data_IF_159230895735
#
_entry.id   IF_159230895735
#
_cell.length_a   1.000
_cell.length_b   1.000
_cell.length_c   1.000
_cell.angle_alpha   90.00
_cell.angle_beta   90.00
_cell.angle_gamma   90.00
#
_symmetry.space_group_name_H-M   'P 1'
#
loop_
_entity.id
_entity.type
_entity.pdbx_description
1 polymer ?
#
# COMPACT_ATOMS: atom_id res chain seq x y z
N UNK A 1 13.89 -25.34 -4.18
CA UNK A 1 14.82 -24.72 -3.10
C UNK A 1 14.29 -24.33 -1.68
N UNK A 2 14.65 -24.20 -0.83
CA UNK A 2 14.29 -24.00 0.48
C UNK A 2 13.99 -22.28 0.41
N UNK A 3 12.80 -21.38 0.73
CA UNK A 3 13.00 -20.32 1.01
C UNK A 3 14.06 -19.53 1.68
N UNK A 4 14.49 -18.17 1.18
CA UNK A 4 15.68 -17.55 1.51
C UNK A 4 14.63 -16.12 2.02
N UNK A 5 14.78 -16.44 3.43
CA UNK A 5 14.28 -15.14 4.18
C UNK A 5 15.47 -13.93 4.25
N UNK A 6 16.93 -14.39 4.36
CA UNK A 6 17.69 -13.21 4.36
C UNK A 6 17.59 -12.56 2.97
N UNK A 7 17.78 -13.04 1.88
CA UNK A 7 17.41 -12.33 0.24
C UNK A 7 16.33 -11.68 0.37
N UNK A 8 15.20 -12.57 0.74
CA UNK A 8 14.23 -11.00 0.76
C UNK A 8 14.27 -9.85 1.59
N UNK A 9 14.92 -10.05 3.22
CA UNK A 9 14.78 -8.78 3.97
C UNK A 9 15.92 -7.80 3.54
N UNK A 10 17.01 -8.70 2.68
CA UNK A 10 18.57 -7.43 1.93
C UNK A 10 17.14 -6.90 0.86
N UNK A 11 16.67 -7.63 0.04
CA UNK A 11 16.20 -6.73 -1.10
C UNK A 11 14.91 -5.29 -0.53
N UNK A 12 13.89 -6.23 0.71
CA UNK A 12 13.21 -5.25 1.28
C UNK A 12 14.04 -3.90 1.61
N UNK A 13 14.86 -4.34 2.40
CA UNK A 13 15.31 -2.87 3.34
C UNK A 13 16.37 -2.24 1.97
N UNK A 14 17.02 -2.73 0.75
CA UNK A 14 17.43 -1.92 -0.31
C UNK A 14 15.98 -0.69 -0.84
N UNK A 15 14.63 -1.67 -1.02
CA UNK A 15 13.64 -1.44 -1.32
C UNK A 15 13.43 -0.11 -1.15
N UNK A 16 13.09 0.10 0.65
CA UNK A 16 12.80 1.23 1.67
C UNK A 16 13.53 2.27 0.99
N UNK A 17 14.90 2.12 0.83
CA UNK A 17 15.80 2.60 0.46
C UNK A 17 15.81 3.37 -0.99
N UNK A 18 15.17 2.58 -1.86
CA UNK A 18 15.20 3.91 -3.05
C UNK A 18 13.89 4.18 -2.96
N UNK A 19 13.17 3.58 -2.73
CA UNK A 19 11.29 4.48 -2.58
C UNK A 19 11.73 6.21 -1.96
N UNK A 20 12.54 5.75 -0.80
CA UNK A 20 12.50 7.19 0.02
C UNK A 20 13.57 8.46 -0.75
N UNK A 21 14.47 7.54 -1.49
CA UNK A 21 15.68 8.58 -2.37
C UNK A 21 14.50 8.91 -3.38
N UNK A 22 14.19 8.46 -3.78
CA UNK A 22 13.25 8.84 -5.27
C UNK A 22 11.99 9.88 -5.13
N UNK A 23 11.50 10.05 -3.84
CA UNK A 23 10.13 10.65 -3.24
C UNK A 23 10.98 12.03 -2.59
N UNK A 24 12.23 12.02 -2.11
CA UNK A 24 12.77 13.30 -1.50
C UNK A 24 13.16 13.58 -3.22
N UNK A 25 13.80 13.31 -4.02
CA UNK A 25 14.10 13.88 -5.18
C UNK A 25 13.42 14.75 -5.90
N UNK A 26 11.70 13.59 -5.77
CA UNK A 26 10.51 14.22 -6.01
C UNK A 26 10.16 15.78 -5.44
N UNK A 27 10.14 15.55 -4.23
CA UNK A 27 9.79 16.66 -3.35
C UNK A 27 10.81 17.64 -3.49
N UNK A 28 12.01 17.35 -3.39
CA UNK A 28 12.93 18.42 -3.39
C UNK A 28 13.40 19.55 -1.96
N UNK A 29 12.14 19.39 -1.30
CA UNK A 29 12.81 20.33 0.25
C UNK A 29 12.79 19.61 1.29
N UNK A 30 12.11 18.66 1.13
CA UNK A 30 12.10 17.99 2.85
C UNK A 30 12.89 16.31 2.61
N UNK A 31 13.27 15.47 3.63
CA UNK A 31 13.85 14.32 3.63
C UNK A 31 13.27 13.54 4.80
N UNK A 32 13.53 12.14 4.84
CA UNK A 32 12.67 11.02 5.65
C UNK A 32 13.20 10.92 7.11
N UNK A 33 13.15 11.32 7.91
CA UNK A 33 13.57 10.94 9.29
C UNK A 33 13.58 9.83 9.86
N UNK A 34 14.47 9.21 9.92
CA UNK A 34 14.82 7.64 10.33
C UNK A 34 14.45 7.09 12.05
N UNK A 35 13.19 6.01 12.30
CA UNK A 35 13.41 5.70 14.18
C UNK A 35 13.17 4.48 13.61
N UNK A 36 14.26 4.26 13.72
CA UNK A 36 15.00 2.50 14.29
C UNK A 36 14.29 1.68 15.54
N UNK A 37 13.70 0.67 15.45
CA UNK A 37 13.28 0.18 16.87
C UNK A 37 13.42 -0.91 16.74
N UNK A 38 13.67 -2.03 18.23
CA UNK A 38 13.09 -3.17 17.94
C UNK A 38 12.15 -4.10 18.87
N UNK A 39 11.97 -4.91 19.03
CA UNK A 39 10.29 -5.48 19.52
C UNK A 39 11.01 -6.34 20.61
N UNK A 40 10.47 -6.38 21.64
CA UNK A 40 10.39 -7.30 22.88
C UNK A 40 10.62 -8.93 22.47
N UNK A 41 9.54 -9.11 21.77
CA UNK A 41 8.98 -10.52 21.46
C UNK A 41 9.96 -11.44 20.36
N UNK A 42 11.16 -9.98 19.69
CA UNK A 42 12.02 -10.56 18.10
C UNK A 42 11.77 -9.39 17.30
N UNK A 43 12.86 -9.18 17.07
CA UNK A 43 13.33 -8.44 15.72
C UNK A 43 13.07 -6.94 15.86
N UNK A 44 12.06 -6.47 15.08
CA UNK A 44 12.20 -4.81 15.07
C UNK A 44 11.34 -4.25 13.69
N UNK A 45 12.02 -3.28 13.61
CA UNK A 45 11.99 -2.41 11.97
C UNK A 45 12.21 -0.52 12.08
N UNK A 46 12.13 0.03 10.76
CA UNK A 46 12.67 1.11 10.72
C UNK A 46 11.68 2.05 10.15
N UNK A 47 11.08 2.88 10.48
CA UNK A 47 10.10 3.98 10.32
C UNK A 47 10.33 5.07 9.48
N UNK A 48 10.33 5.35 8.72
CA UNK A 48 10.79 6.54 7.71
C UNK A 48 9.66 7.56 7.28
N UNK A 49 9.78 8.89 7.53
CA UNK A 49 8.65 9.16 7.82
C UNK A 49 9.09 10.78 7.59
N UNK A 50 8.59 11.80 6.00
CA UNK A 50 8.87 12.58 5.66
C UNK A 50 7.51 13.68 6.24
N UNK A 51 7.75 15.14 6.70
CA UNK A 51 6.56 15.35 6.99
C UNK A 51 6.74 17.11 6.26
N UNK A 52 5.56 17.84 6.05
CA UNK A 52 6.19 19.42 5.34
C UNK A 52 6.95 19.62 4.26
N UNK A 53 6.50 18.65 3.14
CA UNK A 53 7.61 18.68 2.16
C UNK A 53 6.54 19.69 1.41
N UNK A 54 7.81 19.96 0.06
CA UNK A 54 7.10 20.72 -0.94
C UNK A 54 5.97 19.98 -1.62
N UNK A 55 5.78 18.71 -1.63
CA UNK A 55 5.37 17.84 -3.18
C UNK A 55 4.80 17.04 -2.01
N UNK A 56 4.84 16.58 -1.20
CA UNK A 56 4.49 15.12 0.22
C UNK A 56 3.87 16.17 1.70
N UNK A 57 2.56 16.22 1.92
CA UNK A 57 2.49 16.78 2.68
C UNK A 57 2.75 16.00 4.06
N UNK A 58 2.26 14.53 3.97
CA UNK A 58 2.96 13.36 4.96
C UNK A 58 3.54 12.38 3.65
N UNK A 59 4.38 11.51 4.07
CA UNK A 59 4.67 10.28 3.46
C UNK A 59 5.81 9.20 4.21
N UNK A 60 5.04 7.95 4.64
CA UNK A 60 5.72 7.48 5.11
C UNK A 60 6.32 6.08 4.68
N UNK A 61 7.39 5.54 5.21
CA UNK A 61 7.79 3.92 4.49
C UNK A 61 8.54 3.36 5.20
N UNK A 62 7.61 2.20 5.78
CA UNK A 62 8.24 1.80 7.12
C UNK A 62 8.92 0.34 6.49
N UNK A 63 9.86 -0.35 6.72
CA UNK A 63 10.19 -1.30 7.08
C UNK A 63 9.82 -2.06 8.64
N UNK A 64 9.46 -3.63 8.19
CA UNK A 64 9.53 -4.45 9.58
C UNK A 64 9.93 -5.81 9.39
N UNK A 65 10.94 -6.46 10.07
CA UNK A 65 11.52 -7.94 10.56
C UNK A 65 11.08 -7.96 11.67
N UNK A 66 10.16 -8.71 11.86
CA UNK A 66 9.38 -9.17 13.23
C UNK A 66 9.55 -11.18 13.15
N UNK A 67 9.73 -11.50 14.76
CA UNK A 67 10.18 -12.66 14.74
C UNK A 67 9.77 -13.31 16.29
N UNK A 68 9.33 -14.48 15.82
CA UNK A 68 8.85 -14.97 17.70
C UNK A 68 8.80 -16.66 17.00
N UNK A 69 9.02 -17.46 18.56
CA UNK A 69 9.29 -18.84 18.93
C UNK A 69 7.78 -19.43 18.80
N UNK A 70 6.61 -19.19 18.57
CA UNK A 70 5.41 -19.47 18.26
C UNK A 70 3.91 -18.60 17.88
N UNK A 71 3.52 -19.20 16.79
CA UNK A 71 2.36 -18.23 16.40
C UNK A 71 1.12 -17.92 17.55
N UNK A 72 0.23 -16.53 17.54
CA UNK A 72 -0.18 -16.01 18.25
C UNK A 72 -1.82 -17.14 17.73
N UNK A 73 -2.14 -17.43 18.98
CA UNK A 73 -3.56 -18.46 18.93
C UNK A 73 -4.32 -17.91 17.99
N UNK A 74 -4.54 -16.29 17.79
CA UNK A 74 -5.54 -15.72 16.37
C UNK A 74 -5.32 -16.40 15.29
N UNK A 75 -3.84 -16.36 14.58
CA UNK A 75 -3.45 -16.45 13.48
C UNK A 75 -3.62 -18.24 13.61
N UNK A 76 -3.26 -19.10 14.26
CA UNK A 76 -3.78 -20.88 14.36
C UNK A 76 -5.21 -21.19 14.23
N UNK A 77 -5.61 -20.50 14.76
CA UNK A 77 -7.47 -20.64 14.81
C UNK A 77 -8.14 -20.92 13.04
N UNK A 78 -7.40 -19.72 12.22
CA UNK A 78 -7.54 -20.17 10.83
C UNK A 78 -6.72 -20.80 9.97
N UNK A 79 -5.49 -21.44 10.51
CA UNK A 79 -4.54 -22.15 9.74
C UNK A 79 -3.49 -22.86 11.04
N UNK A 80 -4.51 -24.07 11.06
CA UNK A 80 -3.95 -25.22 12.15
C UNK A 80 -2.32 -25.71 11.95
N UNK A 81 -1.89 -26.00 10.80
CA UNK A 81 -0.93 -26.24 10.06
C UNK A 81 0.53 -25.00 10.96
N UNK A 82 -0.11 -23.63 11.41
CA UNK A 82 0.79 -23.27 11.81
C UNK A 82 1.07 -23.51 13.42
N UNK A 83 0.55 -24.19 13.78
CA UNK A 83 0.47 -24.60 15.21
C UNK A 83 1.88 -24.93 15.58
N UNK A 84 2.56 -24.30 16.71
CA UNK A 84 3.59 -24.94 17.11
C UNK A 84 5.23 -24.81 16.23
N UNK A 85 4.93 -23.47 15.27
CA UNK A 85 5.72 -23.07 14.50
C UNK A 85 6.64 -21.86 14.89
N UNK A 86 7.70 -21.51 14.83
CA UNK A 86 8.30 -20.79 14.61
C UNK A 86 8.14 -19.63 13.52
N UNK A 87 8.06 -18.24 13.60
CA UNK A 87 7.94 -17.47 12.21
C UNK A 87 8.51 -16.33 12.41
N UNK A 88 8.87 -15.78 10.86
CA UNK A 88 9.40 -14.69 10.36
C UNK A 88 8.26 -13.81 9.77
N UNK A 89 7.81 -12.67 9.84
CA UNK A 89 7.26 -11.80 9.19
C UNK A 89 7.95 -10.45 8.44
N UNK A 90 8.06 -10.12 7.11
CA UNK A 90 8.88 -9.27 7.11
C UNK A 90 8.40 -8.50 5.92
N UNK A 91 8.47 -7.12 5.95
CA UNK A 91 7.78 -6.43 4.96
C UNK A 91 8.20 -4.88 4.42
N UNK A 92 7.81 -4.48 3.39
CA UNK A 92 8.01 -2.96 3.16
C UNK A 92 6.23 -2.26 3.45
N UNK A 93 5.86 -1.36 4.15
CA UNK A 93 4.51 -0.51 3.61
C UNK A 93 4.44 0.49 3.66
N UNK A 94 4.19 1.53 2.69
CA UNK A 94 3.79 3.06 2.17
C UNK A 94 3.17 3.41 2.08
N UNK A 95 2.08 4.85 2.50
CA UNK A 95 1.66 5.82 2.34
C UNK A 95 1.98 7.26 2.05
N UNK A 96 1.22 7.82 1.16
CA UNK A 96 1.91 8.89 0.86
C UNK A 96 0.88 9.76 0.38
N UNK A 97 0.52 10.87 1.00
CA UNK A 97 -0.17 11.98 1.45
C UNK A 97 0.44 13.42 -0.15
N UNK A 98 0.21 13.30 -0.59
CA UNK A 98 0.72 15.13 -1.60
C UNK A 98 -0.14 15.98 -0.52
N UNK A 99 0.59 17.36 -1.02
CA UNK A 99 -0.09 18.71 -0.89
C UNK A 99 -0.96 19.40 -1.33
N UNK A 100 -0.65 18.86 -2.99
CA UNK A 100 -1.49 19.12 -3.82
C UNK A 100 -2.82 17.94 -4.44
N UNK A 101 -3.98 18.58 -3.90
CA UNK A 101 -4.94 17.96 -4.41
C UNK A 101 -5.11 17.56 -6.34
N UNK A 102 -4.36 17.49 -6.76
CA UNK A 102 -4.21 17.05 -8.20
C UNK A 102 -3.08 15.86 -8.33
N UNK A 103 -2.37 15.65 -7.08
CA UNK A 103 -1.61 14.28 -7.22
C UNK A 103 -2.19 13.22 -6.11
N UNK A 104 -2.69 11.89 -6.77
CA UNK A 104 -2.82 11.14 -5.88
C UNK A 104 -2.61 10.45 -4.48
N UNK A 105 -3.02 10.55 -3.48
CA UNK A 105 -2.23 9.55 -2.19
C UNK A 105 -2.22 8.17 -2.62
N UNK A 106 -1.23 7.42 -2.51
CA UNK A 106 -1.45 6.46 -3.03
C UNK A 106 -0.02 5.00 -1.73
N UNK A 107 -0.70 4.29 -1.76
CA UNK A 107 -0.44 2.72 -0.95
C UNK A 107 0.43 1.69 -1.56
N UNK A 108 1.46 1.61 -1.08
CA UNK A 108 2.35 0.68 -1.46
C UNK A 108 2.53 -0.89 -0.49
N UNK A 109 1.99 -2.04 -0.48
CA UNK A 109 3.09 -3.01 0.13
C UNK A 109 3.53 -4.25 -0.09
N UNK A 110 4.73 -4.62 0.38
CA UNK A 110 5.26 -6.21 -0.02
C UNK A 110 5.81 -6.63 1.48
N UNK A 111 5.31 -8.04 0.78
CA UNK A 111 5.65 -8.71 2.43
C UNK A 111 5.64 -10.17 2.25
N UNK A 112 6.52 -10.73 3.00
CA UNK A 112 6.84 -12.45 2.90
C UNK A 112 6.52 -12.68 4.93
N UNK A 113 5.68 -13.55 4.50
CA UNK A 113 5.89 -14.93 5.53
C UNK A 113 6.44 -15.84 5.69
N UNK A 114 6.79 -16.64 6.76
CA UNK A 114 7.51 -18.18 6.98
C UNK A 114 7.22 -18.08 8.29
N UNK A 115 7.34 -19.31 8.60
CA UNK A 115 6.63 -20.59 9.63
C UNK A 115 7.61 -21.82 9.81
N UNK A 116 8.40 -22.24 10.14
CA UNK A 116 9.25 -23.23 10.56
C UNK A 116 9.01 -23.73 11.64
N UNK A 117 9.16 -25.42 11.35
CA UNK A 117 9.07 -26.40 12.65
C UNK A 117 10.15 -27.07 12.15
N UNK A 118 10.76 -28.00 13.48
CA UNK A 118 11.97 -29.01 12.99
C UNK A 118 10.84 -30.04 12.47
N UNK A 119 11.56 -30.91 12.06
CA UNK A 119 11.05 -32.28 11.19
C UNK A 119 10.10 -32.04 9.88
N UNK A 120 9.45 -30.74 9.93
CA UNK A 120 8.13 -30.40 8.81
C UNK A 120 9.00 -28.93 8.18
N UNK A 121 8.02 -29.37 7.01
CA UNK A 121 8.36 -28.08 5.59
C UNK A 121 8.00 -27.01 5.86
N UNK A 122 8.36 -25.94 5.36
CA UNK A 122 8.14 -24.68 5.64
C UNK A 122 7.04 -24.07 5.40
N UNK A 123 6.17 -23.51 6.04
CA UNK A 123 4.99 -22.72 5.18
C UNK A 123 5.18 -21.46 5.25
N UNK A 124 4.85 -20.99 4.20
CA UNK A 124 5.60 -19.69 3.58
C UNK A 124 4.60 -18.71 2.51
N UNK A 125 4.27 -17.70 2.46
CA UNK A 125 3.71 -16.87 1.28
C UNK A 125 4.22 -15.83 1.02
N UNK A 126 4.15 -14.99 -0.38
CA UNK A 126 3.84 -13.31 0.29
C UNK A 126 2.71 -12.76 -0.07
N UNK A 127 2.76 -11.32 0.08
CA UNK A 127 1.76 -10.71 -0.47
C UNK A 127 2.57 -9.23 -0.65
N UNK A 128 0.93 -8.57 -1.14
CA UNK A 128 1.58 -7.24 -1.06
C UNK A 128 0.18 -6.76 -2.56
N UNK A 129 0.82 -5.60 -3.19
CA UNK A 129 0.09 -4.58 -3.83
C UNK A 129 0.74 -2.98 -3.92
N UNK A 130 0.11 -2.53 -4.77
CA UNK A 130 0.14 -0.61 -4.70
C UNK A 130 -1.64 -0.34 -5.45
N UNK A 131 -1.98 0.59 -5.05
CA UNK A 131 -3.37 1.29 -5.39
C UNK A 131 -3.20 2.69 -5.45
N UNK A 132 -3.86 3.40 -5.94
CA UNK A 132 -3.78 4.76 -6.19
C UNK A 132 -5.36 5.81 -5.99
N UNK A 133 -5.03 6.63 -5.32
CA UNK A 133 -6.53 7.12 -4.47
C UNK A 133 -6.26 8.49 -5.09
N UNK A 134 -6.98 9.04 -6.39
CA UNK A 134 -7.20 10.28 -6.06
C UNK A 134 -8.22 11.15 -5.80
N UNK A 135 -7.89 12.49 -6.10
CA UNK A 135 -8.76 13.21 -5.75
C UNK A 135 -9.59 14.25 -6.87
N UNK A 136 -8.76 14.37 -7.32
CA UNK A 136 -9.53 14.95 -9.07
C UNK A 136 -8.46 14.29 -10.21
N UNK A 137 -9.06 12.81 -10.43
CA UNK A 137 -8.55 12.42 -11.54
C UNK A 137 -8.20 12.64 -13.16
N UNK A 138 -7.00 12.15 -13.56
CA UNK A 138 -6.67 12.64 -14.79
C UNK A 138 -6.63 11.04 -15.10
N UNK A 139 -8.50 10.45 -16.46
CA UNK A 139 -8.29 9.09 -17.17
C UNK A 139 -6.64 8.87 -17.31
N UNK A 140 -5.83 9.72 -18.21
CA UNK A 140 -4.68 9.14 -18.58
C UNK A 140 -3.81 9.00 -17.61
N UNK A 141 -3.77 9.15 -16.55
CA UNK A 141 -2.78 8.70 -15.10
C UNK A 141 -3.23 7.63 -14.65
N UNK A 142 -4.68 7.26 -14.75
CA UNK A 142 -5.40 6.32 -14.31
C UNK A 142 -4.83 5.04 -15.52
N UNK A 143 -4.96 5.12 -16.59
CA UNK A 143 -4.66 4.06 -18.06
C UNK A 143 -3.19 4.29 -17.58
N UNK A 144 -2.74 5.32 -17.26
CA UNK A 144 -0.71 4.69 -17.26
C UNK A 144 -0.57 3.74 -16.07
N UNK A 145 -1.37 4.28 -14.89
CA UNK A 145 -1.16 3.18 -13.85
C UNK A 145 -1.49 1.66 -14.06
N UNK A 146 -2.27 1.95 -14.51
CA UNK A 146 -3.12 0.39 -14.96
C UNK A 146 -2.13 -0.66 -15.91
N UNK A 147 -1.84 -0.20 -16.94
CA UNK A 147 -1.10 -0.12 -18.42
C UNK A 147 0.28 -0.67 -17.71
N UNK A 148 1.02 0.35 -16.57
CA UNK A 148 2.15 0.37 -15.98
C UNK A 148 2.23 -1.53 -15.13
N UNK A 149 1.02 -1.26 -14.18
CA UNK A 149 0.64 -2.74 -13.50
C UNK A 149 0.17 -3.85 -14.66
N UNK A 150 -0.35 -3.90 -15.62
CA UNK A 150 -0.34 -5.13 -16.49
C UNK A 150 1.44 -5.05 -16.95
N UNK A 151 1.97 -4.28 -17.41
CA UNK A 151 3.14 -4.91 -17.63
C UNK A 151 4.05 -5.19 -16.80
N UNK A 152 3.94 -5.12 -15.73
CA UNK A 152 5.36 -5.69 -14.79
C UNK A 152 4.56 -7.57 -14.52
N UNK A 153 3.46 -7.52 -14.47
CA UNK A 153 2.54 -8.96 -14.45
C UNK A 153 2.67 -9.85 -15.57
N UNK A 154 2.77 -9.09 -16.85
CA UNK A 154 2.89 -9.80 -18.02
C UNK A 154 4.12 -11.02 -17.91
N UNK A 155 5.52 -10.71 -17.90
CA UNK A 155 6.47 -12.04 -18.02
C UNK A 155 5.79 -12.90 -16.76
N UNK A 156 5.10 -13.17 -15.69
CA UNK A 156 5.07 -13.70 -14.51
C UNK A 156 3.21 -14.78 -15.04
N UNK A 157 2.61 -13.98 -16.08
CA UNK A 157 1.59 -15.15 -16.40
C UNK A 157 0.44 -13.54 -16.96
N UNK A 158 -0.41 -14.20 -18.18
CA UNK A 158 -1.74 -13.32 -18.45
C UNK A 158 -2.82 -13.24 -17.79
N UNK A 159 -2.95 -14.07 -16.67
CA UNK A 159 -4.33 -13.79 -15.70
C UNK A 159 -3.58 -13.32 -14.86
N UNK A 160 -2.11 -12.89 -14.32
CA UNK A 160 -1.72 -12.29 -12.97
C UNK A 160 -2.31 -10.37 -12.56
N UNK A 161 -2.14 -9.93 -14.09
CA UNK A 161 -2.84 -8.82 -13.47
C UNK A 161 -4.51 -8.29 -13.72
N UNK A 162 -5.41 -8.91 -14.54
CA UNK A 162 -6.73 -9.14 -13.97
C UNK A 162 -7.22 -9.78 -12.89
N UNK A 163 -6.78 -10.94 -11.96
CA UNK A 163 -6.58 -11.66 -10.73
C UNK A 163 -6.22 -10.61 -10.09
N UNK A 164 -5.07 -9.67 -9.58
CA UNK A 164 -4.77 -9.41 -8.73
C UNK A 164 -5.08 -7.70 -8.70
N UNK A 165 -5.51 -6.84 -10.03
CA UNK A 165 -6.62 -5.85 -10.07
C UNK A 165 -8.08 -6.21 -9.45
N UNK A 166 -8.48 -6.95 -9.85
CA UNK A 166 -10.08 -7.18 -9.75
C UNK A 166 -9.76 -7.70 -7.89
N UNK A 167 -8.99 -8.51 -7.21
CA UNK A 167 -8.77 -8.50 -5.96
C UNK A 167 -8.46 -7.09 -5.39
N UNK A 168 -7.75 -6.13 -6.15
CA UNK A 168 -7.55 -4.48 -5.44
C UNK A 168 -8.83 -4.31 -5.28
N UNK A 169 -9.57 -4.03 -6.41
CA UNK A 169 -10.87 -3.46 -6.34
C UNK A 169 -12.10 -4.27 -5.31
N UNK A 170 -11.76 -5.31 -5.18
CA UNK A 170 -12.85 -6.03 -3.88
C UNK A 170 -12.39 -5.57 -2.44
N UNK A 171 -10.65 -5.70 -2.25
CA UNK A 171 -10.19 -5.74 -1.13
C UNK A 171 -10.58 -3.79 -0.76
N UNK A 172 -10.41 -2.98 -1.78
CA UNK A 172 -10.02 -1.40 -1.12
C UNK A 172 -11.82 -1.23 -1.31
N UNK A 173 -12.62 -1.73 -0.74
CA UNK A 173 -13.70 -1.29 -0.98
C UNK A 173 -14.68 -0.57 0.50
N UNK A 174 -15.52 -0.08 0.61
CA UNK A 174 -16.03 0.86 1.75
C UNK A 174 -17.57 0.13 1.23
N UNK A 175 -17.96 -0.42 1.88
CA UNK A 175 -19.38 -1.08 2.06
C UNK A 175 -20.18 -0.05 2.48
N UNK A 176 -19.83 0.36 3.19
CA UNK A 176 -21.04 1.72 4.01
C UNK A 176 -21.47 2.98 3.02
N UNK A 177 -20.71 2.93 1.91
CA UNK A 177 -20.38 4.33 1.48
C UNK A 177 -21.11 3.65 -0.13
N UNK A 178 -20.67 2.03 -0.63
CA UNK A 178 -20.86 1.50 -1.94
C UNK A 178 -19.71 2.29 -3.11
N UNK A 179 -18.59 2.84 -2.47
CA UNK A 179 -17.37 3.10 -2.99
C UNK A 179 -16.50 2.53 -2.86
N UNK A 180 -15.55 2.92 -3.92
CA UNK A 180 -13.88 2.14 -4.00
C UNK A 180 -13.63 3.36 -3.22
N UNK A 181 -12.44 2.69 -2.65
CA UNK A 181 -11.16 3.45 -1.76
C UNK A 181 -10.62 4.49 -2.93
N UNK A 182 -10.25 4.34 -4.17
CA UNK A 182 -9.34 4.62 -5.38
C UNK A 182 -9.80 3.92 -6.37
N UNK A 183 -8.83 4.41 -7.61
CA UNK A 183 -8.95 3.63 -8.83
C UNK A 183 -8.33 1.97 -8.96
N UNK A 184 -7.90 1.49 -7.52
CA UNK A 184 -7.00 0.12 -7.48
C UNK A 184 -5.99 0.57 -8.16
N UNK A 185 -5.27 -0.59 -8.66
CA UNK A 185 -3.98 -1.25 -8.53
C UNK A 185 -3.90 -2.86 -8.85
N UNK A 186 -2.75 -3.20 -7.73
CA UNK A 186 -3.04 -4.23 -7.86
C UNK A 186 -2.83 -5.34 -6.54
N UNK A 187 -3.63 -5.85 -6.35
CA UNK A 187 -3.60 -7.01 -4.50
C UNK A 187 -3.31 -7.82 -4.94
N UNK A 188 -2.24 -8.38 -4.11
CA UNK A 188 -2.41 -10.22 -3.66
C UNK A 188 -1.96 -10.67 -2.35
N UNK A 189 -2.39 -11.75 -2.01
CA UNK A 189 -2.15 -11.87 -0.47
C UNK A 189 -1.68 -13.44 -0.93
N UNK A 190 -1.61 -14.51 0.45
CA UNK A 190 -1.05 -16.05 -0.06
C UNK A 190 -0.27 -16.60 -0.87
N UNK A 191 0.38 -16.04 -2.01
CA UNK A 191 1.11 -16.24 -3.07
C UNK A 191 2.20 -17.05 -2.91
N UNK A 192 2.26 -18.33 -2.95
CA UNK A 192 3.02 -19.25 -3.15
C UNK A 192 3.21 -20.27 -4.28
N UNK A 193 2.45 -20.07 -5.16
CA UNK A 193 2.16 -20.92 -5.93
C UNK A 193 3.45 -20.67 -6.99
N UNK A 194 3.68 -21.57 -7.68
CA UNK A 194 5.16 -21.58 -9.16
C UNK A 194 6.32 -21.80 -8.16
N UNK A 195 6.72 -21.84 -6.97
CA UNK A 195 7.79 -21.73 -6.09
C UNK A 195 8.23 -20.78 -5.58
N UNK A 196 8.66 -21.29 -4.69
CA UNK A 196 9.82 -19.31 -4.04
C UNK A 196 10.68 -18.36 -5.15
N UNK A 197 11.16 -18.59 -5.91
CA UNK A 197 12.08 -17.64 -6.66
C UNK A 197 11.12 -17.01 -7.33
N UNK A 198 10.02 -17.76 -8.04
CA UNK A 198 9.17 -16.85 -9.08
C UNK A 198 8.32 -15.95 -8.33
N UNK A 199 7.70 -16.18 -7.23
CA UNK A 199 7.10 -15.34 -6.16
C UNK A 199 7.94 -13.97 -5.51
N UNK A 200 9.19 -14.94 -5.73
CA UNK A 200 9.90 -13.46 -5.15
C UNK A 200 10.47 -12.22 -6.30
N UNK A 201 10.54 -13.05 -7.25
CA UNK A 201 10.90 -12.51 -8.04
C UNK A 201 9.58 -11.64 -8.68
N UNK A 202 8.81 -11.86 -8.80
CA UNK A 202 6.75 -11.08 -8.60
C UNK A 202 7.03 -10.28 -7.57
N UNK A 203 7.09 -10.10 -6.12
CA UNK A 203 7.04 -9.35 -5.41
C UNK A 203 8.10 -8.02 -5.43
N UNK A 204 9.33 -8.55 -6.00
CA UNK A 204 10.20 -7.33 -6.40
C UNK A 204 10.04 -6.72 -7.51
N UNK A 205 9.23 -7.18 -8.43
CA UNK A 205 8.57 -6.53 -9.38
C UNK A 205 7.80 -5.49 -8.98
N UNK A 206 6.85 -5.67 -8.40
CA UNK A 206 5.61 -5.45 -7.39
C UNK A 206 6.43 -3.75 -6.92
N UNK A 207 7.09 -4.71 -6.16
CA UNK A 207 7.97 -3.34 -5.19
C UNK A 207 8.57 -2.23 -5.82
N UNK A 208 9.67 -3.29 -6.42
CA UNK A 208 9.93 -1.67 -7.25
C UNK A 208 9.12 -0.91 -8.60
N UNK A 209 8.33 -1.70 -8.94
CA UNK A 209 7.59 -1.25 -10.11
C UNK A 209 6.62 -0.21 -9.49
N UNK A 210 6.57 -0.12 -8.10
CA UNK A 210 5.48 0.97 -7.46
C UNK A 210 6.21 2.65 -8.02
N UNK A 211 7.51 2.92 -7.64
CA UNK A 211 7.53 3.86 -7.25
C UNK A 211 7.76 4.50 -8.84
N UNK A 212 8.25 3.36 -10.03
CA UNK A 212 8.30 3.95 -11.03
C UNK A 212 6.95 4.05 -12.02
N UNK A 213 5.91 3.67 -11.50
CA UNK A 213 4.65 3.59 -12.37
C UNK A 213 4.39 5.28 -11.34
N UNK A 214 4.32 5.76 -10.23
CA UNK A 214 3.59 7.21 -9.26
C UNK A 214 4.78 8.39 -10.04
N UNK A 215 6.29 7.93 -10.32
CA UNK A 215 6.73 9.25 -10.15
C UNK A 215 5.99 9.94 -11.68
N UNK A 216 5.90 9.52 -12.24
CA UNK A 216 5.24 10.54 -13.72
C UNK A 216 4.16 11.04 -13.07
N UNK A 217 2.98 10.26 -12.62
CA UNK A 217 2.02 11.05 -12.36
C UNK A 217 2.47 12.32 -11.18
N UNK A 218 3.05 12.08 -10.09
CA UNK A 218 3.56 12.96 -9.41
C UNK A 218 4.43 14.34 -10.21
N UNK A 219 4.90 14.01 -10.91
CA UNK A 219 6.33 14.84 -11.75
C UNK A 219 5.10 15.12 -12.63
N UNK A 220 3.95 15.47 -13.23
CA UNK A 220 3.19 16.11 -14.42
C UNK A 220 2.17 16.56 -13.38
N UNK A 221 1.45 16.53 -12.04
CA UNK A 221 0.30 17.04 -11.61
C UNK A 221 1.09 17.82 -10.30
N UNK A 222 2.73 17.69 -9.80
CA UNK A 222 2.51 18.43 -8.69
C UNK A 222 2.48 19.92 -8.67
N UNK A 223 2.45 20.79 -9.86
CA UNK A 223 2.95 22.11 -9.97
C UNK A 223 1.50 22.51 -10.66
N UNK A 224 0.38 21.81 -10.57
CA UNK A 224 -0.76 22.20 -11.00
C UNK A 224 -1.63 23.19 -10.31
N UNK A 225 -2.14 24.40 -10.30
CA UNK A 225 -2.58 25.58 -9.27
C UNK A 225 -4.23 24.76 -9.08
N UNK A 226 -4.37 24.78 -7.48
CA UNK A 226 -5.65 24.57 -7.06
C UNK A 226 -6.03 25.73 -5.97
N UNK A 227 -7.03 25.60 -5.75
CA UNK A 227 -7.28 26.92 -5.02
C UNK A 227 -8.38 26.33 -3.33
N UNK A 228 -8.65 26.88 -2.63
CA UNK A 228 -9.45 26.41 -1.29
C UNK A 228 -10.27 25.59 -1.20
N UNK A 229 -11.15 25.37 -2.81
CA UNK A 229 -12.10 24.18 -2.95
C UNK A 229 -11.71 23.10 -3.05
N UNK A 230 -10.76 22.87 -3.77
CA UNK A 230 -9.75 21.83 -4.12
C UNK A 230 -9.43 21.15 -2.93
N UNK A 231 -8.51 22.01 -2.04
CA UNK A 231 -8.33 21.43 -1.16
C UNK A 231 -9.05 20.93 0.28
N UNK A 232 -10.37 21.81 0.39
CA UNK A 232 -11.12 21.28 0.63
C UNK A 232 -12.40 20.03 0.85
N UNK A 233 -11.93 19.71 -0.46
CA UNK A 233 -12.38 18.83 -0.72
C UNK A 233 -11.66 17.54 -0.86
N UNK A 234 -10.37 17.62 -0.98
CA UNK A 234 -9.08 16.87 -0.92
C UNK A 234 -9.16 16.32 0.81
N UNK A 235 -9.54 17.44 1.89
CA UNK A 235 -9.36 16.69 3.41
C UNK A 235 -10.69 16.27 3.42
N UNK A 236 -11.88 16.21 2.84
CA UNK A 236 -12.47 15.70 2.82
C UNK A 236 -12.87 14.47 2.53
N UNK A 237 -12.13 13.77 1.45
CA UNK A 237 -11.95 12.99 0.43
C UNK A 237 -10.49 12.22 1.62
N UNK A 238 -10.05 12.34 1.73
CA UNK A 238 -9.00 11.79 3.36
C UNK A 238 -10.01 11.38 4.30
N UNK A 239 -11.18 12.14 4.55
CA UNK A 239 -11.87 11.28 5.24
C UNK A 239 -12.36 9.83 5.16
N UNK A 240 -12.31 9.80 4.07
CA UNK A 240 -12.63 8.18 3.34
C UNK A 240 -11.84 7.38 3.43
N UNK A 241 -10.22 7.63 3.27
CA UNK A 241 -9.08 7.04 3.63
C UNK A 241 -9.00 6.74 5.07
N UNK A 242 -9.64 7.60 5.84
CA UNK A 242 -9.51 7.22 7.74
C UNK A 242 -10.62 6.42 7.68
N UNK A 243 -11.83 6.21 6.92
CA UNK A 243 -13.02 5.63 7.32
C UNK A 243 -12.70 4.05 6.69
N UNK A 244 -11.22 3.56 5.95
CA UNK A 244 -11.45 2.64 5.33
C UNK A 244 -10.01 2.00 6.20
N UNK A 245 -9.38 2.50 6.45
CA UNK A 245 -8.13 1.98 7.51
C UNK A 245 -8.69 1.95 9.15
N UNK A 246 -9.72 2.64 9.29
CA UNK A 246 -9.73 2.53 10.76
C UNK A 246 -11.08 1.10 10.92
N UNK A 247 -11.70 1.12 10.15
CA UNK A 247 -13.25 0.02 9.52
C UNK A 247 -12.77 -1.20 9.19
N UNK A 248 -12.19 -1.34 7.94
CA UNK A 248 -11.89 -2.47 7.33
C UNK A 248 -10.44 -2.79 7.35
N UNK A 249 -9.60 -2.03 7.29
CA UNK A 249 -8.24 -2.70 6.49
C UNK A 249 -7.68 -3.67 8.09
N UNK A 250 -7.92 -4.69 7.05
CA UNK A 250 -7.39 -6.11 7.92
C UNK A 250 -5.84 -5.53 8.66
N UNK A 251 -5.15 -5.00 8.26
CA UNK A 251 -3.66 -4.97 8.44
C UNK A 251 -3.39 -3.98 10.09
N UNK A 252 -4.42 -2.78 9.67
CA UNK A 252 -4.78 -2.03 10.66
C UNK A 252 -5.52 -2.24 12.00
N UNK A 253 -6.40 -2.92 11.41
CA UNK A 253 -7.11 -3.52 13.11
C UNK A 253 -6.38 -4.87 13.22
N UNK A 254 -5.76 -5.72 13.09
CA UNK A 254 -4.88 -6.44 13.64
C UNK A 254 -3.22 -5.73 14.19
N UNK A 255 -2.69 -4.77 13.77
CA UNK A 255 -2.18 -4.46 14.15
C UNK A 255 -2.14 -4.04 15.45
N UNK A 256 -3.30 -2.87 15.81
CA UNK A 256 -3.76 -2.10 16.68
C UNK A 256 -4.06 -3.19 17.76
N UNK A 257 -4.87 -4.16 17.79
CA UNK A 257 -5.31 -4.94 18.63
C UNK A 257 -4.52 -6.10 19.37
N UNK A 258 -3.36 -6.65 18.54
CA UNK A 258 -1.95 -7.41 18.84
C UNK A 258 -1.08 -6.87 19.57
N UNK A 259 -1.49 -5.08 20.05
CA UNK A 259 -0.40 -4.72 20.51
C UNK A 259 0.79 -4.39 19.52
N UNK A 260 0.84 -4.12 18.06
CA UNK A 260 1.99 -3.57 17.17
C UNK A 260 2.13 -1.91 17.44
N UNK A 261 2.93 -2.09 17.08
CA UNK A 261 3.82 -0.37 17.48
C UNK A 261 2.94 0.69 16.38
N UNK A 262 2.33 1.06 17.08
CA UNK A 262 0.83 2.21 16.96
C UNK A 262 1.20 3.45 16.01
N UNK A 263 2.01 4.34 16.57
CA UNK A 263 2.61 5.17 15.52
C UNK A 263 3.58 4.60 14.19
N UNK A 264 3.81 3.69 13.87
CA UNK A 264 4.03 2.86 12.72
C UNK A 264 3.18 2.36 11.91
N UNK A 265 1.93 2.06 12.70
CA UNK A 265 0.53 1.43 12.32
C UNK A 265 -0.56 2.64 11.31
N UNK A 266 -0.40 3.82 12.55
CA UNK A 266 -1.27 4.63 11.86
C UNK A 266 -0.32 6.17 11.50
N UNK A 267 0.66 5.86 10.95
CA UNK A 267 1.54 6.69 9.86
C UNK A 267 0.83 6.38 8.44
N UNK A 268 -0.16 5.71 8.18
CA UNK A 268 -0.84 5.36 7.08
C UNK A 268 -2.20 6.51 6.78
N UNK A 269 -2.55 7.05 8.48
CA UNK A 269 -3.36 8.19 8.69
C UNK A 269 -2.97 9.76 7.89
N UNK A 270 -3.94 10.74 7.04
CA UNK A 270 -3.70 11.39 6.63
C UNK A 270 -3.21 12.79 7.75
N UNK A 271 -2.55 13.54 7.50
CA UNK A 271 -1.53 14.70 8.53
C UNK A 271 -2.54 15.50 8.85
N UNK A 272 -4.32 16.03 7.65
CA UNK A 272 -5.49 16.51 8.12
C UNK A 272 -6.26 15.84 7.14
N UNK A 273 -7.32 15.89 8.28
CA UNK A 273 -8.55 15.38 7.17
C UNK A 273 -9.99 16.19 7.70
N UNK A 274 -11.21 16.27 7.16
CA UNK A 274 -11.98 16.92 7.32
C UNK A 274 -13.21 15.52 7.15
N UNK A 275 -14.53 16.20 8.14
CA UNK A 275 -15.67 15.61 8.28
C UNK A 275 -16.88 16.06 7.73
N UNK A 276 -18.07 16.41 6.85
CA UNK A 276 -19.06 17.14 6.61
C UNK A 276 -20.29 16.16 6.72
N UNK A 277 -20.75 16.56 7.48
CA UNK A 277 -22.82 15.77 7.55
C UNK A 277 -23.50 16.00 5.90
N UNK A 278 -23.83 15.07 5.65
CA UNK A 278 -24.82 15.17 4.39
C UNK A 278 -23.86 15.70 3.16
N UNK A 279 -22.85 15.66 2.66
CA UNK A 279 -21.85 16.46 1.65
C UNK A 279 -22.23 15.75 0.72
N UNK A 280 -22.82 16.41 -0.43
CA UNK A 280 -22.95 15.97 -2.11
C UNK A 280 -21.56 17.08 -2.62
N UNK A 281 -21.17 16.36 -3.67
CA UNK A 281 -21.04 17.26 -4.66
C UNK A 281 -21.20 18.31 -5.26
N UNK A 282 -21.51 19.28 -6.04
CA UNK A 282 -21.78 19.72 -6.92
C UNK A 282 -22.24 18.92 -8.20
N UNK A 283 -23.59 18.78 -8.81
CA UNK A 283 -23.75 18.25 -10.03
C UNK A 283 -23.01 18.98 -11.38
N UNK A 284 -22.19 17.92 -11.74
CA UNK A 284 -21.52 18.12 -13.29
C UNK A 284 -20.14 18.91 -12.77
N UNK A 285 -19.63 18.59 -11.57
CA UNK A 285 -18.51 19.10 -11.17
C UNK A 285 -17.52 17.96 -11.37
N UNK A 286 -16.30 18.19 -11.33
CA UNK A 286 -14.87 17.78 -10.94
C UNK A 286 -14.54 16.43 -10.08
N UNK A 287 -15.68 16.91 -8.89
CA UNK A 287 -15.19 16.63 -7.64
C UNK A 287 -16.76 15.08 -7.46
N UNK A 288 -17.92 15.87 -8.37
CA UNK A 288 -19.13 14.64 -8.81
C UNK A 288 -18.15 13.66 -9.64
N UNK A 289 -17.81 14.04 -10.40
CA UNK A 289 -16.90 13.08 -11.64
C UNK A 289 -16.37 12.08 -11.16
N UNK A 290 -15.40 12.29 -9.96
CA UNK A 290 -15.13 10.93 -9.30
C UNK A 290 -15.62 10.10 -8.50
N UNK A 291 -16.95 10.43 -7.86
CA UNK A 291 -17.56 9.48 -7.69
C UNK A 291 -18.34 8.46 -8.53
N UNK A 292 -18.77 9.51 -9.49
CA UNK A 292 -19.70 8.88 -11.12
C UNK A 292 -18.94 8.12 -11.48
N UNK A 293 -17.42 8.36 -12.06
CA UNK A 293 -17.14 7.76 -12.88
C UNK A 293 -16.06 7.22 -12.30
N UNK A 294 -15.07 7.78 -11.20
CA UNK A 294 -13.90 7.04 -11.01
C UNK A 294 -13.71 5.89 -9.80
N UNK A 295 -14.79 5.95 -8.73
CA UNK A 295 -15.20 5.59 -7.76
C UNK A 295 -15.86 3.92 -7.62
N UNK A 296 -15.93 3.16 -9.10
CA UNK A 296 -16.15 2.17 -8.85
C UNK A 296 -15.33 0.63 -9.43
N UNK A 297 -15.28 -0.31 -9.68
CA UNK A 297 -14.79 -1.43 -10.45
C UNK A 297 -15.21 -1.06 -11.95
N UNK A 298 -13.97 -0.88 -12.82
CA UNK A 298 -14.45 -0.99 -14.18
C UNK A 298 -12.87 -1.61 -14.77
N UNK A 299 -12.83 -1.98 -16.17
CA UNK A 299 -11.81 -2.04 -16.67
C UNK A 299 -11.09 -0.90 -17.46
N UNK A 300 -10.01 -0.49 -17.10
CA UNK A 300 -9.56 1.00 -17.34
C UNK A 300 -8.91 0.58 -18.70
N UNK A 301 -8.14 -0.72 -19.01
CA UNK A 301 -7.42 -0.99 -20.29
C UNK A 301 -8.41 -1.36 -21.28
N UNK A 302 -9.97 -0.88 -21.16
CA UNK A 302 -10.69 -1.29 -22.03
C UNK A 302 -10.62 0.02 -23.15
N UNK A 303 -10.74 -0.09 -24.12
CA UNK A 303 -11.03 0.90 -25.45
C UNK A 303 -11.86 1.94 -25.28
#
# INVERSE_FOLDING_TARGET
MAPDSNAVKVFLMQLQNNICQALEQLDGSASFVEDSWLREQGGGGRSRVLTQGAVFEQAGVNFSHVTGEQMPASATAHRPELAGRSFEAMGVSLVIHPLNPYVPTTHANVRFFIARKEGADPVWWFGGGFDLTPYYPFLEDVKEWHQHAKELCEPFGSDMYPTYKKWCDDYFFLPHRNETRGVGGLFFDDLNEGGFERCFDFMQAVGSGFITGYSPIVSRRKDSAYGEREREFQLYRRGRYVEFNLVYDRGTLFGLQTGGRTESILMSMPPLVRWQYGFQPEPNSAEAELYDQFLKPQDWLAS
#
